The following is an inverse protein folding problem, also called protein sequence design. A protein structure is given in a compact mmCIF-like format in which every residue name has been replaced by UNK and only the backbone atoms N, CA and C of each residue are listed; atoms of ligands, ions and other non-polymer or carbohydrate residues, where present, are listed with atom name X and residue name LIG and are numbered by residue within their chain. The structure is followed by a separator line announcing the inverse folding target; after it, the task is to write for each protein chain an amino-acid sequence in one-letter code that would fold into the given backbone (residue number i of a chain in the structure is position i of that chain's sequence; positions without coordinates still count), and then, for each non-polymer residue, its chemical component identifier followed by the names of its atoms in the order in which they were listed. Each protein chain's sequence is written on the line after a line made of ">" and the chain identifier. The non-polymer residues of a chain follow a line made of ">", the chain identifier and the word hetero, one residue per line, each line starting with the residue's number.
data_IF_075392081339
#
_entry.id   IF_075392081339
#
_cell.length_a   1.000
_cell.length_b   1.000
_cell.length_c   1.000
_cell.angle_alpha   90.00
_cell.angle_beta   90.00
_cell.angle_gamma   90.00
#
_symmetry.space_group_name_H-M   'P 1'
#
loop_
_entity.id
_entity.type
_entity.pdbx_description
1 polymer ?
#
# COMPACT_ATOMS: atom_id res chain seq x y z
N UNK A 1 39.65 19.92 5.67
CA UNK A 1 40.49 19.40 4.64
C UNK A 1 41.02 18.12 4.91
N UNK A 2 41.90 17.52 4.13
CA UNK A 2 42.34 16.06 4.32
C UNK A 2 44.06 16.61 4.31
N UNK A 3 44.33 17.43 4.01
CA UNK A 3 45.66 17.71 4.25
C UNK A 3 46.62 17.87 2.85
N UNK A 4 45.53 17.56 1.74
CA UNK A 4 45.55 18.03 0.47
C UNK A 4 44.96 19.03 -0.23
N UNK A 5 43.87 19.15 0.86
CA UNK A 5 43.01 20.43 0.09
C UNK A 5 41.88 19.77 -0.57
N UNK A 6 41.21 18.78 -0.37
CA UNK A 6 40.10 17.83 -0.23
C UNK A 6 39.16 18.02 1.15
N UNK A 7 38.11 18.41 0.29
CA UNK A 7 37.17 18.07 1.59
C UNK A 7 36.92 16.84 2.50
N UNK A 8 36.78 16.39 3.13
CA UNK A 8 36.75 15.66 4.19
C UNK A 8 35.41 15.44 4.37
N UNK A 9 35.14 14.14 3.75
CA UNK A 9 33.83 13.34 3.59
C UNK A 9 34.31 11.60 4.68
N UNK A 10 33.94 11.62 5.66
CA UNK A 10 34.04 10.26 6.37
C UNK A 10 33.70 9.10 6.07
N UNK A 11 32.38 8.94 5.85
CA UNK A 11 31.62 8.21 5.51
C UNK A 11 31.45 7.61 3.99
N UNK A 12 31.72 8.29 3.42
CA UNK A 12 31.96 8.48 1.67
C UNK A 12 30.80 8.00 0.95
N UNK A 13 30.05 8.87 1.61
CA UNK A 13 27.93 9.40 0.96
C UNK A 13 28.29 10.17 0.02
N UNK A 14 28.89 10.97 -0.19
CA UNK A 14 28.73 11.70 -1.26
C UNK A 14 28.68 13.03 -0.84
N UNK A 15 28.42 13.52 0.73
CA UNK A 15 28.04 14.78 1.30
C UNK A 15 29.29 15.15 2.12
N UNK A 16 30.08 16.23 2.10
CA UNK A 16 31.54 16.79 2.69
C UNK A 16 30.82 16.99 4.28
N UNK A 17 32.10 16.60 5.08
CA UNK A 17 31.37 16.81 6.48
C UNK A 17 30.96 17.98 7.01
N UNK A 18 31.05 19.04 6.40
CA UNK A 18 31.17 19.93 6.47
C UNK A 18 29.39 20.52 6.44
N UNK A 19 29.22 20.25 5.49
CA UNK A 19 27.43 19.67 4.78
C UNK A 19 26.40 18.20 5.43
N UNK A 20 27.21 17.09 6.00
CA UNK A 20 26.95 16.19 6.38
C UNK A 20 26.24 15.91 8.26
N UNK A 21 25.56 16.45 8.07
CA UNK A 21 24.67 15.73 9.80
C UNK A 21 25.01 14.23 10.52
N UNK A 22 25.38 13.47 9.81
CA UNK A 22 25.75 12.14 10.17
C UNK A 22 26.79 11.75 9.56
N UNK A 23 28.14 12.50 9.92
CA UNK A 23 29.67 12.32 9.71
C UNK A 23 29.77 11.07 9.22
N UNK A 24 29.35 9.73 10.06
CA UNK A 24 30.18 8.60 9.87
C UNK A 24 28.97 7.53 10.08
N UNK A 25 27.85 7.59 9.38
CA UNK A 25 26.78 6.93 8.84
C UNK A 25 26.39 7.58 7.49
N UNK A 26 26.44 6.45 6.21
CA UNK A 26 26.08 7.30 5.17
C UNK A 26 24.82 7.12 4.83
N UNK A 27 23.83 8.87 4.33
CA UNK A 27 23.33 8.97 3.83
C UNK A 27 23.17 9.41 2.55
N UNK A 28 21.76 9.90 1.77
CA UNK A 28 21.80 10.59 0.44
C UNK A 28 21.70 12.70 0.98
N UNK A 29 21.97 12.90 -0.09
CA UNK A 29 22.06 14.26 0.10
C UNK A 29 20.62 14.93 0.28
N UNK A 30 19.84 14.59 -0.60
CA UNK A 30 18.38 14.86 0.12
C UNK A 30 17.65 15.08 1.61
N UNK A 31 18.65 13.99 2.40
CA UNK A 31 18.70 14.24 3.77
C UNK A 31 20.01 14.48 4.32
N UNK A 32 20.72 15.50 4.03
CA UNK A 32 21.82 16.03 4.46
C UNK A 32 22.97 14.74 4.96
N UNK A 33 23.20 13.85 4.28
CA UNK A 33 24.08 12.79 4.69
C UNK A 33 23.20 11.87 5.51
N UNK A 34 22.45 12.27 6.40
CA UNK A 34 21.88 11.23 7.24
C UNK A 34 21.14 10.25 6.45
N UNK A 35 21.02 9.07 6.99
CA UNK A 35 20.39 7.80 6.59
C UNK A 35 18.94 8.47 6.72
N UNK A 36 17.69 7.35 5.94
CA UNK A 36 16.38 7.65 5.91
C UNK A 36 15.87 6.45 6.51
N UNK A 37 15.53 6.91 7.13
CA UNK A 37 14.61 5.92 8.47
C UNK A 37 13.27 5.29 7.45
N UNK A 38 13.19 4.69 6.96
CA UNK A 38 11.80 3.69 6.20
C UNK A 38 11.13 2.91 7.16
N UNK A 39 9.92 3.52 7.15
CA UNK A 39 8.93 3.15 8.19
C UNK A 39 8.77 1.67 7.84
N UNK A 40 8.49 0.84 9.35
CA UNK A 40 7.84 -0.19 9.34
C UNK A 40 6.93 -0.71 8.62
N UNK A 41 7.01 -1.48 7.56
CA UNK A 41 6.02 -2.03 6.75
C UNK A 41 4.59 -2.06 7.34
N UNK A 42 4.36 -2.63 8.72
CA UNK A 42 2.84 -2.62 8.94
C UNK A 42 2.61 -1.73 9.32
N UNK A 43 3.46 -0.36 9.63
CA UNK A 43 3.01 0.62 9.86
C UNK A 43 2.62 1.22 8.03
N UNK A 44 3.32 1.20 7.72
CA UNK A 44 3.07 1.50 5.85
C UNK A 44 2.33 0.86 5.54
N UNK A 45 1.73 -0.54 6.04
CA UNK A 45 0.56 -0.80 5.08
C UNK A 45 -1.29 0.02 6.36
N UNK A 46 -1.07 0.23 7.85
CA UNK A 46 -1.97 0.86 8.10
C UNK A 46 -1.90 2.29 7.56
N UNK A 47 -0.83 3.07 7.14
CA UNK A 47 -1.44 4.27 6.76
C UNK A 47 -1.77 4.45 5.31
N UNK A 48 -1.41 3.20 4.62
CA UNK A 48 -1.96 3.35 3.01
C UNK A 48 -3.59 2.87 3.34
N UNK A 49 -4.13 1.88 4.37
CA UNK A 49 -5.09 1.40 4.04
C UNK A 49 -6.00 2.76 4.96
N UNK A 50 -5.54 3.46 5.23
CA UNK A 50 -5.71 5.18 5.89
C UNK A 50 -6.21 6.08 4.62
N UNK A 51 -5.52 5.96 4.01
CA UNK A 51 -5.26 6.56 2.93
C UNK A 51 -6.42 6.15 1.87
N UNK A 52 -6.56 4.65 1.91
CA UNK A 52 -7.36 4.64 0.60
C UNK A 52 -9.09 4.09 1.56
N UNK A 53 -9.42 4.30 2.70
CA UNK A 53 -10.68 4.44 3.20
C UNK A 53 -11.61 4.92 3.39
N UNK A 54 -11.38 6.12 2.23
CA UNK A 54 -12.51 6.52 1.55
C UNK A 54 -12.36 6.98 -0.53
N UNK A 55 -11.87 5.57 -0.76
CA UNK A 55 -11.66 5.31 -2.52
C UNK A 55 -13.26 4.74 -2.60
N UNK A 56 -13.83 5.86 -3.62
CA UNK A 56 -15.74 5.60 -3.96
C UNK A 56 -15.14 4.70 -4.99
N UNK A 57 -16.45 4.01 -5.64
CA UNK A 57 -16.77 2.89 -6.73
C UNK A 57 -18.11 3.77 -7.06
N UNK A 58 -18.53 3.76 -8.51
CA UNK A 58 -19.55 3.90 -8.84
C UNK A 58 -20.26 2.88 -8.49
N UNK A 59 -21.64 3.03 -8.03
CA UNK A 59 -22.73 2.33 -7.33
C UNK A 59 -22.78 1.04 -8.07
N UNK A 60 -22.61 0.02 -7.27
CA UNK A 60 -22.79 -1.62 -7.92
C UNK A 60 -21.90 -1.95 -9.10
N UNK A 61 -20.78 -0.94 -8.84
CA UNK A 61 -19.33 -1.45 -9.85
C UNK A 61 -17.98 -0.77 -8.92
N UNK A 62 -16.85 -1.79 -10.07
CA UNK A 62 -15.47 -1.57 -9.23
C UNK A 62 -15.03 -0.59 -10.01
N UNK A 63 -15.36 0.31 -10.88
CA UNK A 63 -14.89 1.62 -11.23
C UNK A 63 -14.77 2.78 -10.41
N UNK A 64 -13.51 3.41 -10.12
CA UNK A 64 -13.17 3.87 -8.89
C UNK A 64 -13.67 5.54 -9.96
N UNK A 65 -13.75 6.13 -8.56
CA UNK A 65 -14.53 7.30 -9.19
C UNK A 65 -12.85 8.42 -9.03
N UNK A 66 -13.44 9.43 -10.28
CA UNK A 66 -11.67 11.02 -10.31
C UNK A 66 -11.93 11.19 -9.12
N UNK A 67 -12.23 11.55 -7.73
CA UNK A 67 -12.32 11.86 -6.35
C UNK A 67 -11.53 11.38 -5.88
N UNK A 68 -10.94 9.71 -6.31
CA UNK A 68 -10.59 9.07 -5.57
C UNK A 68 -8.89 9.19 -5.61
N UNK A 69 -8.76 10.39 -6.84
CA UNK A 69 -7.30 10.27 -7.01
C UNK A 69 -6.34 10.50 -6.54
N UNK A 70 -6.38 11.37 -5.96
CA UNK A 70 -5.59 12.05 -5.08
C UNK A 70 -5.03 11.28 -3.67
N UNK A 71 -6.08 10.18 -3.52
CA UNK A 71 -5.56 9.37 -2.26
C UNK A 71 -4.74 8.48 -2.77
N UNK A 72 -5.51 7.82 -4.28
CA UNK A 72 -4.56 6.93 -5.41
C UNK A 72 -3.06 7.63 -5.80
N UNK A 73 -2.87 7.85 -5.46
CA UNK A 73 -1.66 9.19 -6.13
C UNK A 73 -0.49 9.19 -4.45
N UNK A 74 -1.06 9.34 -3.33
CA UNK A 74 -0.51 9.26 -2.13
C UNK A 74 -0.27 7.87 -2.06
N UNK A 75 -1.54 6.87 -1.61
CA UNK A 75 -1.08 5.25 -1.70
C UNK A 75 -0.08 4.72 -2.39
N UNK A 76 0.03 5.55 -3.44
CA UNK A 76 1.13 4.66 -4.52
C UNK A 76 2.53 5.60 -4.20
N UNK A 77 2.84 6.81 -3.32
CA UNK A 77 4.00 7.20 -3.67
C UNK A 77 4.15 6.37 -1.60
N UNK A 78 3.36 6.69 -0.55
CA UNK A 78 4.26 5.82 0.43
C UNK A 78 4.42 4.28 0.21
N UNK A 79 3.86 3.88 -0.93
CA UNK A 79 4.24 2.20 -1.11
C UNK A 79 5.94 2.46 -1.70
N UNK A 80 5.81 3.15 -2.76
CA UNK A 80 6.82 3.10 -3.39
C UNK A 80 8.55 3.58 -2.48
N UNK A 81 8.19 5.03 -1.76
CA UNK A 81 8.66 4.98 -0.68
C UNK A 81 9.46 3.92 -0.01
N UNK A 82 8.42 3.39 0.16
CA UNK A 82 8.70 2.40 1.81
C UNK A 82 9.14 1.06 1.15
N UNK A 83 8.65 0.56 0.17
CA UNK A 83 8.74 -0.75 -0.42
C UNK A 83 7.79 -1.79 0.53
N UNK A 84 8.26 -3.52 0.00
CA UNK A 84 7.35 -4.33 1.06
C UNK A 84 6.21 -4.66 0.68
N UNK A 85 5.64 -5.97 0.51
CA UNK A 85 4.24 -6.61 -0.19
C UNK A 85 3.15 -6.68 0.72
N UNK A 86 2.03 -6.23 -0.13
CA UNK A 86 0.85 -5.84 0.25
C UNK A 86 0.01 -6.61 -0.31
N UNK A 87 -1.10 -7.28 0.64
CA UNK A 87 -2.27 -7.64 0.10
C UNK A 87 -3.33 -6.44 0.69
N UNK A 88 -4.23 -6.56 -0.65
CA UNK A 88 -5.28 -5.67 -0.48
C UNK A 88 -6.64 -6.20 -0.50
N UNK A 89 -7.38 -6.18 0.41
CA UNK A 89 -8.45 -7.35 0.79
C UNK A 89 -9.92 -6.34 0.46
N UNK A 90 -10.96 -6.66 -0.47
CA UNK A 90 -11.77 -6.07 -0.82
C UNK A 90 -12.82 -6.56 0.77
N UNK A 91 -13.75 -5.64 0.84
CA UNK A 91 -14.98 -5.74 1.80
C UNK A 91 -16.52 -5.20 1.32
N UNK A 92 -17.32 -5.88 1.20
CA UNK A 92 -18.66 -5.53 1.28
C UNK A 92 -19.38 -5.56 2.54
N UNK A 93 -20.59 -4.72 2.68
CA UNK A 93 -21.33 -4.77 3.67
C UNK A 93 -22.32 -6.23 3.95
N UNK A 94 -23.32 -6.62 4.80
CA UNK A 94 -23.88 -7.47 5.09
C UNK A 94 -25.33 -7.81 3.96
N UNK A 95 -25.78 -6.48 3.52
CA UNK A 95 -26.33 -6.51 2.42
C UNK A 95 -26.44 -7.25 1.05
N UNK A 96 -27.38 -8.05 0.70
CA UNK A 96 -27.45 -8.05 -1.00
C UNK A 96 -26.48 -9.83 -1.02
N UNK A 97 -26.28 -10.72 -2.21
CA UNK A 97 -26.70 -11.49 -2.66
C UNK A 97 -25.37 -12.05 -2.08
N UNK A 98 -24.51 -13.12 -1.44
CA UNK A 98 -23.67 -13.39 -0.85
C UNK A 98 -22.04 -13.66 -1.74
N UNK A 99 -22.28 -14.11 -2.89
CA UNK A 99 -21.85 -14.55 -4.18
C UNK A 99 -21.13 -13.18 -4.86
N UNK A 100 -22.32 -12.84 -5.14
CA UNK A 100 -22.81 -11.09 -5.98
C UNK A 100 -20.98 -9.98 -4.86
N UNK A 101 -21.57 -10.38 -3.72
CA UNK A 101 -20.80 -9.73 -3.17
C UNK A 101 -19.08 -10.05 -2.63
N UNK A 102 -18.99 -11.24 -3.09
CA UNK A 102 -17.72 -11.93 -2.78
C UNK A 102 -17.21 -11.74 -4.51
N UNK A 103 -17.78 -11.67 -5.28
CA UNK A 103 -16.98 -10.97 -6.84
C UNK A 103 -16.47 -9.73 -6.78
N UNK A 104 -17.87 -8.59 -6.35
CA UNK A 104 -17.79 -7.26 -6.31
C UNK A 104 -16.40 -6.73 -5.74
N UNK A 105 -16.29 -7.55 -4.53
CA UNK A 105 -15.29 -6.72 -3.41
C UNK A 105 -13.65 -7.28 -4.16
N UNK A 106 -13.87 -8.56 -4.45
CA UNK A 106 -12.70 -9.26 -5.79
C UNK A 106 -12.73 -8.29 -6.88
N UNK A 107 -13.68 -7.75 -7.67
CA UNK A 107 -13.38 -6.70 -8.62
C UNK A 107 -12.35 -5.44 -8.31
N UNK A 108 -13.30 -5.10 -6.60
CA UNK A 108 -12.50 -3.62 -6.32
C UNK A 108 -11.56 -3.77 -5.71
N UNK A 109 -10.97 -4.94 -5.23
CA UNK A 109 -9.37 -4.89 -5.13
C UNK A 109 -8.37 -5.27 -5.63
N UNK A 110 -9.33 -5.58 -7.07
CA UNK A 110 -8.61 -5.59 -8.25
C UNK A 110 -8.22 -4.24 -8.69
N UNK A 111 -9.78 -3.89 -8.75
CA UNK A 111 -9.57 -2.60 -9.53
C UNK A 111 -8.37 -1.15 -8.76
N UNK A 112 -8.37 -0.94 -7.24
CA UNK A 112 -7.80 -0.27 -6.36
C UNK A 112 -6.04 -0.71 -6.79
N UNK A 113 -5.79 -2.00 -6.96
CA UNK A 113 -3.91 -2.84 -7.46
C UNK A 113 -3.78 -2.37 -8.83
N UNK A 114 -4.50 -2.12 -9.51
CA UNK A 114 -4.39 -1.74 -10.85
C UNK A 114 -4.41 -0.31 -11.38
N UNK A 115 -5.30 0.37 -10.12
CA UNK A 115 -4.74 1.94 -10.26
C UNK A 115 -3.49 2.44 -9.51
N UNK A 116 -2.96 1.50 -8.55
CA UNK A 116 -1.90 1.83 -7.89
C UNK A 116 -0.37 1.70 -8.87
N UNK A 117 -0.89 0.39 -9.60
CA UNK A 117 0.07 -0.21 -10.76
C UNK A 117 0.25 0.67 -11.91
N UNK A 118 -0.85 1.85 -12.34
CA UNK A 118 -0.74 2.29 -13.27
C UNK A 118 -0.20 3.98 -12.40
N UNK A 119 -0.27 3.57 -11.49
CA UNK A 119 0.63 5.06 -10.44
C UNK A 119 2.01 4.76 -10.28
N UNK A 120 2.79 3.82 -10.69
CA UNK A 120 4.08 3.07 -11.09
C UNK A 120 4.49 2.06 -9.91
N UNK A 121 3.43 1.92 -8.95
CA UNK A 121 3.78 0.47 -7.88
C UNK A 121 3.72 -0.64 -8.65
N UNK A 122 5.18 -1.23 -8.32
CA UNK A 122 5.54 -2.54 -9.23
C UNK A 122 4.36 -3.93 -8.82
N UNK A 123 3.93 -4.29 -9.98
CA UNK A 123 2.71 -5.28 -9.99
C UNK A 123 3.33 -6.75 -9.21
N UNK A 124 4.87 -6.72 -8.88
CA UNK A 124 5.40 -7.67 -8.03
C UNK A 124 5.04 -7.79 -6.09
N UNK A 125 4.70 -6.61 -6.35
CA UNK A 125 4.91 -6.20 -4.50
C UNK A 125 3.00 -6.01 -4.22
N UNK A 126 2.18 -5.96 -4.95
CA UNK A 126 0.71 -5.87 -4.47
C UNK A 126 -0.02 -7.11 -5.42
N UNK A 127 -0.96 -7.43 -4.24
CA UNK A 127 -1.79 -8.72 -4.31
C UNK A 127 -3.37 -8.16 -4.14
N UNK A 128 -4.79 -8.53 -4.94
CA UNK A 128 -5.88 -8.47 -4.47
C UNK A 128 -6.47 -9.58 -3.77
N UNK A 129 -7.01 -9.68 -2.89
CA UNK A 129 -8.45 -10.74 -3.13
C UNK A 129 -9.73 -9.55 -2.29
N UNK A 130 -11.06 -10.72 -2.11
CA UNK A 130 -12.30 -10.42 -2.15
C UNK A 130 -12.59 -11.32 -0.71
N UNK A 131 -13.19 -10.69 0.00
CA UNK A 131 -14.33 -11.87 0.87
C UNK A 131 -15.77 -11.21 1.23
N UNK A 132 -15.92 -10.50 -0.08
CA UNK A 132 -17.15 -10.27 0.20
C UNK A 132 -17.80 -9.79 1.11
N UNK A 133 -19.04 -10.32 2.33
CA UNK A 133 -19.55 -10.15 3.34
C UNK A 133 -19.31 -10.72 4.58
N UNK A 134 -18.47 -11.67 4.49
CA UNK A 134 -17.52 -12.85 5.60
C UNK A 134 -17.64 -11.68 6.81
N UNK A 135 -16.76 -11.12 6.41
CA UNK A 135 -16.13 -10.10 7.50
C UNK A 135 -16.69 -9.02 7.63
N UNK A 136 -18.24 -8.68 7.70
CA UNK A 136 -18.95 -7.27 7.76
C UNK A 136 -19.31 -7.60 9.55
N UNK A 137 -18.94 -6.31 9.87
CA UNK A 137 -19.37 -6.67 11.46
C UNK A 137 -20.70 -5.33 11.74
N UNK A 138 -20.92 -4.82 10.73
CA UNK A 138 -22.14 -4.18 10.98
C UNK A 138 -23.38 -4.76 10.51
N UNK A 139 -24.90 -5.45 11.30
CA UNK A 139 -25.64 -6.27 10.84
C UNK A 139 -26.75 -5.55 9.79
N UNK A 140 -27.06 -6.74 9.31
CA UNK A 140 -27.84 -5.68 7.92
C UNK A 140 -29.30 -5.04 8.22
N UNK A 141 -29.60 -4.78 9.73
CA UNK A 141 -30.83 -3.90 10.45
C UNK A 141 -30.52 -3.04 10.45
N UNK A 142 -29.22 -2.41 10.43
CA UNK A 142 -28.46 -0.92 10.81
C UNK A 142 -29.12 0.14 9.57
N UNK A 143 -28.70 1.48 9.93
CA UNK A 143 -28.99 2.08 8.72
C UNK A 143 -27.64 1.78 7.65
N UNK A 144 -27.96 2.66 6.52
CA UNK A 144 -26.61 2.43 5.29
C UNK A 144 -25.56 3.29 5.83
N UNK A 145 -25.80 4.35 6.35
CA UNK A 145 -24.51 5.00 6.79
C UNK A 145 -23.60 4.35 7.67
N UNK A 146 -24.00 3.50 8.84
CA UNK A 146 -22.98 2.69 9.99
C UNK A 146 -22.97 1.50 8.61
N UNK A 147 -23.40 0.93 7.66
CA UNK A 147 -22.81 -0.60 7.20
C UNK A 147 -21.84 0.33 6.35
N UNK A 148 -21.24 1.63 5.78
CA UNK A 148 -20.81 2.18 5.11
C UNK A 148 -19.15 1.64 5.79
N UNK A 149 -18.70 1.48 6.91
CA UNK A 149 -17.83 0.80 7.48
C UNK A 149 -16.96 -0.27 7.40
N UNK A 150 -18.03 -1.54 6.77
CA UNK A 150 -17.60 -2.49 6.14
C UNK A 150 -17.64 -2.45 4.27
N UNK A 151 -17.69 -1.07 4.00
CA UNK A 151 -17.42 -1.10 2.33
C UNK A 151 -15.82 -0.49 2.39
N UNK A 152 -14.88 -1.33 2.67
CA UNK A 152 -13.46 -1.19 2.53
C UNK A 152 -12.63 -1.97 1.81
N UNK A 153 -11.45 -1.56 1.34
CA UNK A 153 -10.13 -1.99 1.45
C UNK A 153 -9.44 -2.11 2.38
N UNK A 154 -9.04 -2.90 2.98
CA UNK A 154 -8.03 -3.08 4.01
C UNK A 154 -6.81 -3.78 3.41
N UNK A 155 -5.12 -3.15 3.97
CA UNK A 155 -3.79 -3.69 3.87
C UNK A 155 -3.26 -4.06 4.35
N UNK A 156 -2.85 -5.35 4.32
CA UNK A 156 -1.64 -6.05 4.87
C UNK A 156 -0.41 -6.02 4.57
N UNK A 157 0.41 -5.62 5.42
CA UNK A 157 1.86 -6.19 4.50
C UNK A 157 2.49 -7.48 4.70
N UNK A 158 2.80 -8.44 3.58
CA UNK A 158 3.20 -9.71 3.59
C UNK A 158 4.54 -10.55 3.76
N UNK A 159 4.90 -10.82 4.79
CA UNK A 159 6.50 -11.12 4.96
C UNK A 159 6.38 -12.19 3.66
N UNK A 160 7.83 -11.73 3.25
CA UNK A 160 8.68 -12.78 2.30
C UNK A 160 8.57 -14.22 1.78
N UNK A 161 8.29 -15.03 3.26
CA UNK A 161 8.06 -16.48 3.00
C UNK A 161 6.75 -16.74 2.87
N UNK A 162 5.83 -15.47 3.31
CA UNK A 162 4.14 -15.80 3.04
C UNK A 162 3.71 -15.72 1.94
N UNK A 163 4.41 -14.49 1.21
CA UNK A 163 4.47 -13.61 -0.18
C UNK A 163 4.37 -14.71 -0.80
N UNK A 164 5.74 -15.52 -1.20
CA UNK A 164 6.25 -16.66 -1.98
C UNK A 164 5.23 -17.73 -1.86
N UNK A 165 4.68 -17.91 -0.62
CA UNK A 165 3.63 -19.34 -0.53
C UNK A 165 2.51 -18.94 -1.74
N UNK A 166 1.93 -17.30 -1.73
CA UNK A 166 0.65 -16.62 -2.20
C UNK A 166 1.05 -17.14 -3.39
N UNK A 167 2.67 -16.62 -4.03
CA UNK A 167 2.73 -16.83 -5.49
C UNK A 167 2.83 -18.16 -6.43
N UNK A 168 3.14 -19.25 -5.36
CA UNK A 168 3.26 -20.37 -5.88
C UNK A 168 1.33 -20.93 -5.60
N UNK A 169 1.26 -20.55 -4.83
CA UNK A 169 -0.61 -21.02 -4.69
C UNK A 169 -1.36 -20.38 -6.16
N UNK A 170 -1.34 -19.35 -6.45
CA UNK A 170 -1.26 -18.83 -7.79
C UNK A 170 -0.92 -19.41 -8.98
N UNK A 171 0.40 -19.40 -9.27
CA UNK A 171 0.51 -20.10 -10.73
C UNK A 171 0.24 -21.43 -10.37
N UNK A 172 -0.04 -22.36 -9.37
CA UNK A 172 -0.60 -23.43 -9.66
C UNK A 172 -2.31 -23.68 -9.90
N UNK A 173 -2.31 -22.58 -9.78
CA UNK A 173 -4.12 -22.24 -10.07
C UNK A 173 -4.31 -21.81 -11.62
N UNK A 174 -3.35 -21.19 -12.20
CA UNK A 174 -3.33 -20.87 -13.48
C UNK A 174 -3.05 -22.27 -14.55
N UNK A 175 -2.60 -23.36 -13.75
CA UNK A 175 -2.35 -24.21 -14.72
C UNK A 175 -2.81 -25.54 -14.60
#
# INVERSE_FOLDING_TARGET
>A
MDGAGVALDTDLDGVIDLYDKCVTVPGPVENNGCPVEKKDNNQTAVEVEKTLKDIYFNFNKATIRPESNSKLDLAASIIKENGGNYLLTGHTDIKGNPAYNLRLSKERAAAVVGALENRGVSENVLKSRGVGSAEATIPASASDAERMADRKVTVKFIESSQWDAIQRKIMKMLL
#
